data_IF_093703547968
#
_entry.id   IF_093703547968
#
_cell.length_a   1.000
_cell.length_b   1.000
_cell.length_c   1.000
_cell.angle_alpha   90.00
_cell.angle_beta   90.00
_cell.angle_gamma   90.00
#
_symmetry.space_group_name_H-M   'P 1'
#
loop_
_entity.id
_entity.type
_entity.pdbx_description
1 polymer ?
#
# COMPACT_ATOMS: atom_id res chain seq x y z
N UNK A 1 3.01 7.65 -4.65
CA UNK A 1 3.81 8.13 -5.80
C UNK A 1 3.55 6.57 -6.79
N UNK A 2 3.40 5.38 -5.51
CA UNK A 2 3.75 4.33 -6.29
C UNK A 2 2.66 3.40 -7.41
N UNK A 3 1.32 4.13 -7.14
CA UNK A 3 0.28 3.45 -7.56
C UNK A 3 -0.04 4.49 -8.91
N UNK A 4 1.02 5.70 -8.78
CA UNK A 4 1.00 6.72 -9.86
C UNK A 4 1.57 6.16 -10.95
N UNK A 5 3.28 5.21 -10.87
CA UNK A 5 3.73 4.88 -11.19
C UNK A 5 3.65 4.88 -13.06
N UNK A 6 2.68 4.09 -13.28
CA UNK A 6 2.22 4.43 -14.72
C UNK A 6 2.23 5.32 -15.54
N UNK A 7 0.98 6.26 -14.74
CA UNK A 7 1.04 7.63 -15.28
C UNK A 7 2.05 8.34 -15.12
N UNK A 8 3.15 8.02 -14.12
CA UNK A 8 4.45 8.86 -14.80
C UNK A 8 5.01 8.42 -15.52
N UNK A 9 5.27 7.48 -16.33
CA UNK A 9 6.24 6.71 -17.17
C UNK A 9 5.52 6.93 -18.27
N UNK A 10 4.17 7.69 -18.70
CA UNK A 10 3.05 8.19 -19.97
C UNK A 10 3.78 9.81 -19.84
N UNK A 11 3.72 10.18 -18.83
CA UNK A 11 4.20 11.66 -19.14
C UNK A 11 6.17 11.67 -19.53
N UNK A 12 6.31 10.57 -19.75
CA UNK A 12 7.82 10.97 -19.66
C UNK A 12 7.32 10.96 -21.54
N UNK A 13 8.46 11.96 -21.98
CA UNK A 13 8.95 12.62 -23.23
C UNK A 13 9.29 11.15 -24.28
N UNK A 14 9.45 11.08 -25.04
CA UNK A 14 9.59 9.90 -25.91
C UNK A 14 10.73 9.36 -26.48
N UNK A 15 11.75 10.92 -26.09
CA UNK A 15 13.10 10.44 -26.25
C UNK A 15 13.55 10.15 -25.00
N UNK A 16 13.21 10.09 -23.97
CA UNK A 16 13.59 9.59 -22.42
C UNK A 16 13.12 8.31 -22.00
N UNK A 17 11.93 7.79 -22.95
CA UNK A 17 11.61 6.52 -22.65
C UNK A 17 12.53 5.27 -22.76
N UNK A 18 12.81 4.50 -22.01
CA UNK A 18 13.93 3.18 -22.39
C UNK A 18 15.33 3.84 -21.69
N UNK A 19 15.36 4.84 -21.07
CA UNK A 19 16.86 5.60 -20.64
C UNK A 19 16.77 6.43 -19.46
N UNK A 20 15.62 6.48 -19.19
CA UNK A 20 15.20 6.54 -17.77
C UNK A 20 14.50 6.04 -17.11
N UNK A 21 15.11 5.63 -15.79
CA UNK A 21 13.96 5.07 -14.79
C UNK A 21 13.17 5.69 -14.06
N UNK A 22 12.08 6.02 -13.49
CA UNK A 22 11.47 6.29 -12.23
C UNK A 22 11.41 5.38 -11.31
N UNK A 23 11.84 5.82 -10.32
CA UNK A 23 11.37 5.29 -8.62
C UNK A 23 10.39 6.22 -8.36
N UNK A 24 9.53 5.56 -7.81
CA UNK A 24 8.19 6.09 -6.98
C UNK A 24 8.47 6.37 -5.95
N UNK A 25 9.89 6.34 -5.17
CA UNK A 25 9.97 6.55 -3.72
C UNK A 25 11.57 6.67 -3.51
N UNK A 26 12.24 7.33 -2.43
CA UNK A 26 13.57 7.67 -2.42
C UNK A 26 14.24 6.26 -1.72
N UNK A 27 15.32 5.46 -2.55
CA UNK A 27 16.18 4.47 -2.52
C UNK A 27 17.00 4.78 -1.06
N UNK A 28 17.07 3.68 -0.69
CA UNK A 28 17.86 3.85 0.24
C UNK A 28 19.51 4.11 -0.37
N UNK A 29 20.92 3.97 0.94
CA UNK A 29 21.98 3.81 0.52
C UNK A 29 22.56 3.00 0.64
N UNK A 30 21.74 1.61 0.91
CA UNK A 30 22.65 0.42 1.16
C UNK A 30 23.83 0.26 1.70
N UNK A 31 23.63 0.98 2.80
CA UNK A 31 24.56 0.79 3.97
C UNK A 31 26.04 2.08 3.75
N UNK A 32 25.79 3.14 2.55
CA UNK A 32 26.57 3.78 2.74
C UNK A 32 26.47 5.21 3.92
N UNK A 33 27.65 5.64 4.28
CA UNK A 33 27.38 6.76 5.15
C UNK A 33 27.77 7.97 5.05
N UNK A 34 26.99 8.94 5.33
CA UNK A 34 27.22 10.11 4.57
C UNK A 34 27.14 10.94 6.43
N UNK A 35 27.25 12.71 6.16
CA UNK A 35 26.72 13.31 7.29
C UNK A 35 25.94 14.36 6.84
N UNK A 36 25.20 14.43 7.67
CA UNK A 36 23.77 15.79 7.40
C UNK A 36 24.15 17.44 7.77
N UNK A 37 24.14 17.76 8.18
CA UNK A 37 23.45 19.38 8.57
C UNK A 37 22.30 19.64 8.93
N UNK A 38 21.60 19.53 10.10
CA UNK A 38 19.92 19.38 10.76
C UNK A 38 20.08 19.98 11.44
N UNK A 39 18.67 20.77 11.71
CA UNK A 39 18.71 22.02 13.03
C UNK A 39 19.99 22.38 14.07
N UNK A 40 21.02 22.76 12.90
CA UNK A 40 22.30 23.21 13.18
C UNK A 40 23.15 22.43 14.05
N UNK A 41 22.98 20.91 13.78
CA UNK A 41 23.77 20.08 14.51
C UNK A 41 24.37 18.93 12.93
N UNK A 42 25.99 18.74 13.51
CA UNK A 42 26.65 17.69 11.92
C UNK A 42 25.96 15.99 12.71
N UNK A 43 25.31 15.63 12.16
CA UNK A 43 25.06 14.03 12.28
C UNK A 43 25.83 13.29 11.26
N UNK A 44 26.54 11.94 11.74
CA UNK A 44 26.93 11.21 10.40
C UNK A 44 26.03 10.03 10.59
N UNK A 45 25.93 9.52 9.74
CA UNK A 45 25.05 7.77 9.64
C UNK A 45 25.48 6.67 10.41
N UNK A 46 26.48 6.98 10.20
CA UNK A 46 27.16 5.38 10.83
C UNK A 46 27.33 5.93 12.46
N UNK A 47 26.70 7.14 13.00
CA UNK A 47 27.16 7.45 14.63
C UNK A 47 25.71 7.55 14.96
N UNK A 48 24.67 7.35 14.66
CA UNK A 48 23.16 7.05 14.65
C UNK A 48 23.24 5.45 15.07
N UNK A 49 23.04 5.25 16.42
CA UNK A 49 22.43 3.65 16.76
C UNK A 49 20.88 3.23 17.15
N UNK A 50 20.84 2.62 16.41
CA UNK A 50 19.60 1.66 16.43
C UNK A 50 19.49 0.43 17.25
N UNK A 51 18.51 0.45 17.83
CA UNK A 51 18.29 -1.12 18.33
C UNK A 51 17.18 -1.69 17.40
N UNK A 52 17.06 -3.01 16.78
CA UNK A 52 15.76 -3.47 16.30
C UNK A 52 15.41 -4.65 16.86
N UNK A 53 14.13 -4.34 16.70
CA UNK A 53 12.84 -5.32 17.41
C UNK A 53 11.72 -6.10 16.45
N UNK A 54 12.18 -7.18 15.97
CA UNK A 54 11.38 -7.54 14.69
C UNK A 54 9.84 -8.22 16.00
N UNK A 55 8.64 -8.27 15.01
CA UNK A 55 7.15 -8.25 15.54
C UNK A 55 7.13 -9.30 14.38
N UNK A 56 7.12 -10.69 14.66
CA UNK A 56 6.87 -11.05 13.84
C UNK A 56 5.22 -11.72 13.49
N UNK A 57 4.33 -11.64 14.39
CA UNK A 57 2.95 -11.61 14.32
C UNK A 57 2.20 -10.44 13.80
N UNK A 58 3.04 -9.44 13.17
CA UNK A 58 2.55 -7.63 12.69
C UNK A 58 3.62 -7.80 11.65
N UNK A 59 4.98 -8.81 11.52
CA UNK A 59 5.47 -8.20 10.54
C UNK A 59 6.14 -6.99 10.20
N UNK A 60 6.55 -6.67 11.68
CA UNK A 60 7.34 -5.15 11.38
C UNK A 60 8.37 -5.29 12.37
N UNK A 61 8.86 -3.99 11.88
CA UNK A 61 10.15 -3.49 13.19
C UNK A 61 9.94 -2.72 14.25
N UNK A 62 9.95 -3.04 15.58
CA UNK A 62 10.35 -1.83 15.91
C UNK A 62 11.52 -1.55 16.51
N UNK A 63 11.72 0.11 16.32
CA UNK A 63 13.06 0.87 16.40
C UNK A 63 13.15 1.50 17.80
N UNK A 64 14.42 1.69 18.31
CA UNK A 64 14.72 2.10 18.94
C UNK A 64 16.31 3.11 18.65
N UNK A 65 16.48 4.57 18.97
CA UNK A 65 17.24 5.12 17.97
C UNK A 65 17.87 5.71 19.66
N UNK A 66 19.75 5.87 19.36
CA UNK A 66 20.27 7.01 19.78
C UNK A 66 21.14 8.03 19.17
N UNK A 67 21.57 9.12 19.47
CA UNK A 67 22.61 9.74 19.02
C UNK A 67 22.72 11.12 19.58
N UNK A 68 23.92 11.50 20.33
CA UNK A 68 24.06 12.58 21.46
C UNK A 68 23.86 13.96 20.67
N UNK A 69 23.80 14.04 19.56
CA UNK A 69 23.48 15.32 18.76
C UNK A 69 21.73 15.47 18.15
N UNK A 70 21.33 14.37 18.28
CA UNK A 70 20.17 13.98 17.99
C UNK A 70 18.67 14.47 19.10
N UNK A 71 19.59 13.37 20.05
CA UNK A 71 18.78 13.71 21.23
C UNK A 71 18.81 14.82 22.23
N UNK A 72 19.81 15.35 21.84
CA UNK A 72 20.23 17.12 22.43
C UNK A 72 19.09 18.01 21.65
N UNK A 73 18.44 17.92 20.57
CA UNK A 73 17.35 18.61 20.31
C UNK A 73 15.65 18.33 21.02
N UNK A 74 14.53 19.01 20.28
CA UNK A 74 13.38 19.13 21.19
C UNK A 74 12.88 17.89 20.54
N UNK A 75 11.83 17.43 20.48
CA UNK A 75 11.47 15.95 20.68
C UNK A 75 10.93 15.81 18.96
N UNK A 76 9.96 16.96 18.48
CA UNK A 76 9.75 16.70 17.20
C UNK A 76 10.44 17.15 16.03
N UNK A 77 11.87 17.92 16.39
CA UNK A 77 12.76 17.94 15.97
C UNK A 77 13.63 16.74 15.11
N UNK A 78 13.99 16.08 16.70
CA UNK A 78 14.91 14.83 16.77
C UNK A 78 14.14 13.67 16.32
N UNK A 79 12.61 13.67 16.65
CA UNK A 79 12.13 12.46 15.53
C UNK A 79 11.67 12.87 13.80
N UNK A 80 11.48 13.98 13.81
CA UNK A 80 12.24 14.44 12.38
C UNK A 80 13.19 13.81 11.83
N UNK A 81 14.57 14.56 12.46
CA UNK A 81 15.42 14.43 11.85
C UNK A 81 15.86 12.36 12.01
N UNK A 82 15.56 11.83 12.46
CA UNK A 82 15.96 10.25 12.74
C UNK A 82 15.00 10.02 11.56
N UNK A 83 13.82 10.28 11.13
CA UNK A 83 12.98 9.44 10.70
C UNK A 83 13.75 10.25 9.10
N UNK A 84 14.32 11.32 8.42
CA UNK A 84 14.58 11.38 7.65
C UNK A 84 16.09 10.90 7.16
N UNK A 85 16.54 10.33 8.21
CA UNK A 85 17.94 9.73 7.87
C UNK A 85 17.52 8.21 8.42
N UNK A 86 16.74 7.66 8.66
CA UNK A 86 15.90 6.29 8.65
C UNK A 86 15.75 6.21 6.90
N UNK A 87 14.73 7.26 6.65
CA UNK A 87 13.87 6.82 5.26
C UNK A 87 15.54 7.23 4.10
N UNK A 88 16.62 7.46 3.84
CA UNK A 88 17.47 7.75 3.56
C UNK A 88 18.24 6.65 4.01
N UNK A 89 18.50 6.12 4.61
CA UNK A 89 19.65 4.93 4.63
C UNK A 89 18.79 3.60 3.37
N UNK A 90 17.59 2.70 4.39
CA UNK A 90 16.52 1.97 4.11
C UNK A 90 15.57 2.23 2.75
N UNK A 91 15.64 3.33 2.20
CA UNK A 91 14.69 3.91 1.15
C UNK A 91 13.19 3.85 2.18
N UNK A 92 12.53 4.92 1.49
CA UNK A 92 11.07 5.23 1.64
C UNK A 92 9.94 4.07 1.62
N UNK A 93 10.41 3.46 0.74
CA UNK A 93 9.28 1.93 0.60
C UNK A 93 9.20 1.01 1.85
N UNK A 94 10.71 0.38 1.94
CA UNK A 94 10.80 0.00 3.32
C UNK A 94 10.42 0.34 4.42
N UNK A 95 10.92 1.92 4.92
CA UNK A 95 10.69 2.22 6.00
C UNK A 95 8.89 2.06 5.70
N UNK A 96 8.32 2.49 5.16
CA UNK A 96 6.78 2.66 4.77
C UNK A 96 6.17 0.94 5.20
N UNK A 97 6.90 0.19 4.86
CA UNK A 97 6.42 -1.58 4.99
C UNK A 97 6.42 -1.88 6.17
N UNK A 98 7.82 -1.82 6.68
CA UNK A 98 8.16 -2.59 7.59
C UNK A 98 8.47 -1.56 9.02
N UNK A 99 8.83 -1.04 9.24
CA UNK A 99 8.58 0.63 10.31
C UNK A 99 7.24 0.59 11.27
N UNK A 100 7.62 0.00 12.26
CA UNK A 100 6.29 0.16 13.29
C UNK A 100 6.13 1.51 14.04
N UNK A 101 6.83 1.02 15.40
CA UNK A 101 7.26 2.15 16.52
C UNK A 101 8.45 2.69 15.81
N UNK A 102 9.03 3.79 16.52
CA UNK A 102 10.06 4.46 16.65
C UNK A 102 10.37 5.24 18.00
N UNK A 103 10.62 4.98 18.66
CA UNK A 103 11.52 5.06 20.17
C UNK A 103 12.85 5.84 20.13
N UNK A 104 13.01 6.96 21.08
CA UNK A 104 14.04 7.75 21.25
C UNK A 104 14.51 6.68 22.55
N UNK A 105 16.12 6.44 22.57
CA UNK A 105 16.57 6.36 24.18
C UNK A 105 17.08 7.06 24.54
N UNK A 106 17.56 6.53 26.11
CA UNK A 106 18.13 7.59 26.88
C UNK A 106 19.16 7.19 26.95
N UNK A 107 19.89 6.82 26.20
CA UNK A 107 21.55 6.37 25.93
C UNK A 107 21.54 5.42 24.86
N UNK A 108 23.03 4.66 24.70
CA UNK A 108 23.13 3.69 24.17
C UNK A 108 23.06 2.45 24.93
N UNK A 109 22.31 1.54 24.38
CA UNK A 109 21.71 0.10 24.57
C UNK A 109 22.76 -0.87 24.64
N UNK A 110 22.52 -2.14 25.00
CA UNK A 110 23.24 -3.44 24.47
C UNK A 110 22.68 -4.01 22.74
N UNK A 111 23.21 -4.03 22.17
CA UNK A 111 22.87 -4.87 21.20
C UNK A 111 22.76 -3.72 19.94
N UNK A 112 22.67 -2.92 20.03
CA UNK A 112 22.01 -1.32 19.29
C UNK A 112 23.25 -1.60 18.24
N UNK A 113 23.39 -1.07 17.01
CA UNK A 113 24.48 -0.90 16.29
C UNK A 113 24.21 0.07 14.65
N UNK A 114 25.43 0.47 14.13
CA UNK A 114 24.84 1.75 13.22
C UNK A 114 23.51 1.58 12.52
N UNK A 115 22.94 2.81 12.28
CA UNK A 115 22.15 3.15 11.43
C UNK A 115 22.42 2.71 10.32
N UNK A 116 23.34 2.65 9.70
CA UNK A 116 23.96 2.09 8.39
C UNK A 116 23.92 0.69 7.82
N UNK A 117 23.72 -0.31 8.99
CA UNK A 117 23.88 -1.33 9.00
C UNK A 117 21.77 -2.00 9.10
N UNK A 118 20.56 -1.03 9.27
CA UNK A 118 19.92 -1.69 9.55
C UNK A 118 18.89 -1.74 8.02
N UNK A 119 19.05 -1.76 6.72
CA UNK A 119 18.45 -2.72 5.98
C UNK A 119 19.11 -4.15 5.75
N UNK A 120 20.33 -4.19 6.20
CA UNK A 120 21.20 -5.52 6.40
C UNK A 120 20.62 -6.21 7.57
N UNK A 121 20.47 -5.79 8.64
CA UNK A 121 19.79 -6.49 9.74
C UNK A 121 18.26 -6.69 9.70
N UNK A 122 17.87 -5.93 8.95
CA UNK A 122 15.72 -6.23 9.25
C UNK A 122 15.74 -7.36 7.48
N UNK A 123 16.65 -7.45 6.62
CA UNK A 123 16.30 -8.61 5.60
C UNK A 123 17.16 -9.90 6.47
N UNK A 124 18.26 -9.69 7.03
CA UNK A 124 18.78 -11.11 7.72
C UNK A 124 17.32 -12.00 8.94
N UNK A 125 16.87 -10.90 9.32
CA UNK A 125 15.76 -11.25 9.80
C UNK A 125 14.50 -11.45 9.65
N UNK A 126 14.14 -10.87 8.70
CA UNK A 126 12.91 -11.71 7.77
C UNK A 126 13.66 -12.98 7.10
N UNK A 127 14.64 -12.86 6.46
CA UNK A 127 15.26 -14.51 6.34
C UNK A 127 15.22 -15.30 7.34
N UNK A 128 15.49 -15.18 8.20
CA UNK A 128 15.70 -15.54 9.39
C UNK A 128 13.86 -16.25 9.69
N UNK A 129 12.89 -15.90 9.62
CA UNK A 129 11.56 -15.99 9.81
C UNK A 129 11.16 -15.93 8.70
N UNK A 130 11.10 -16.67 7.65
CA UNK A 130 10.80 -16.97 6.59
C UNK A 130 9.71 -16.49 5.89
N UNK A 131 10.04 -15.34 6.12
CA UNK A 131 9.08 -13.88 5.13
C UNK A 131 9.38 -13.76 3.82
N UNK A 132 8.46 -13.34 2.94
CA UNK A 132 8.93 -12.97 1.38
C UNK A 132 9.11 -11.73 2.11
N UNK A 133 10.43 -10.73 1.18
CA UNK A 133 10.66 -9.82 1.52
C UNK A 133 10.34 -8.61 0.44
N UNK A 134 9.11 -7.85 0.95
CA UNK A 134 8.53 -6.99 0.16
C UNK A 134 9.50 -5.55 -0.18
N UNK A 135 9.17 -5.05 -1.57
CA UNK A 135 10.00 -4.08 -2.14
C UNK A 135 9.10 -2.77 -2.80
N UNK A 136 7.89 -2.57 -2.31
CA UNK A 136 6.69 -2.09 -2.34
C UNK A 136 5.30 -2.29 -1.84
N UNK A 137 5.27 -1.06 -1.41
CA UNK A 137 4.03 -0.73 -0.38
C UNK A 137 3.01 -1.22 -0.91
N UNK A 138 2.27 -1.06 -1.67
CA UNK A 138 1.14 -1.81 -2.59
C UNK A 138 1.07 -3.69 -2.38
N UNK A 139 2.44 -4.12 -2.31
CA UNK A 139 2.14 -5.24 -1.68
C UNK A 139 1.90 -5.90 -0.51
N UNK A 140 1.65 -4.96 0.48
CA UNK A 140 1.21 -5.24 1.55
C UNK A 140 -0.16 -4.91 1.82
N UNK A 141 -0.77 -5.75 2.13
CA UNK A 141 -2.12 -6.13 2.63
C UNK A 141 -2.32 -5.95 4.19
N UNK A 142 -2.97 -4.97 4.16
CA UNK A 142 -3.93 -4.76 5.82
C UNK A 142 -4.88 -5.31 6.29
N UNK A 143 -5.37 -6.04 7.01
CA UNK A 143 -6.72 -6.86 7.21
C UNK A 143 -7.42 -5.89 8.18
N UNK A 144 -8.42 -5.49 7.65
CA UNK A 144 -9.26 -4.57 8.26
C UNK A 144 -11.03 -5.48 8.95
N UNK A 145 -11.57 -5.34 9.94
CA UNK A 145 -12.54 -5.54 10.38
C UNK A 145 -13.93 -4.26 10.96
N UNK A 146 -15.49 -4.32 10.42
CA UNK A 146 -16.04 -3.23 10.22
C UNK A 146 -16.93 -3.71 11.07
N UNK A 147 -17.77 -3.45 11.97
CA UNK A 147 -19.07 -3.47 12.43
C UNK A 147 -19.86 -2.13 12.18
N UNK A 148 -20.94 -2.21 11.38
CA UNK A 148 -21.89 -1.22 11.47
C UNK A 148 -23.11 -1.75 11.92
N UNK A 149 -24.06 -0.64 12.71
CA UNK A 149 -24.95 -0.96 13.03
C UNK A 149 -26.20 -0.82 12.50
N UNK A 150 -26.37 -0.37 11.36
CA UNK A 150 -27.07 -0.19 10.18
C UNK A 150 -26.41 0.24 8.70
N UNK A 151 -27.19 -0.71 8.53
CA UNK A 151 -26.28 -0.73 6.38
C UNK A 151 -27.12 0.44 5.73
N UNK A 152 -26.17 1.60 5.55
CA UNK A 152 -26.83 2.98 5.12
C UNK A 152 -26.55 2.95 3.32
N UNK A 153 -25.56 2.23 3.00
CA UNK A 153 -25.00 2.09 1.19
C UNK A 153 -23.98 1.13 1.28
N UNK A 154 -23.59 1.23 -0.14
CA UNK A 154 -22.85 0.32 -0.46
C UNK A 154 -21.64 0.37 0.21
N UNK A 155 -20.95 -0.71 0.92
CA UNK A 155 -19.97 -1.15 1.64
C UNK A 155 -20.43 -1.30 3.35
N UNK A 156 -21.30 -0.75 4.07
CA UNK A 156 -21.58 -0.54 5.16
C UNK A 156 -22.08 -1.38 5.49
N UNK A 157 -22.37 -2.78 4.40
CA UNK A 157 -22.31 -4.19 4.97
C UNK A 157 -21.05 -4.80 5.28
N UNK A 158 -20.18 -4.76 5.35
CA UNK A 158 -18.48 -5.29 5.25
C UNK A 158 -18.64 -5.87 6.53
N UNK A 159 -17.68 -7.10 6.43
CA UNK A 159 -17.44 -7.71 7.90
C UNK A 159 -16.00 -7.76 7.74
N UNK A 160 -15.50 -8.15 6.89
CA UNK A 160 -13.82 -8.26 7.21
C UNK A 160 -13.30 -8.53 5.91
N UNK A 161 -11.94 -7.33 5.35
CA UNK A 161 -11.45 -7.21 4.31
C UNK A 161 -10.02 -7.26 4.10
N UNK A 162 -9.33 -7.12 3.20
CA UNK A 162 -8.12 -6.65 2.98
C UNK A 162 -7.99 -5.42 1.90
N UNK A 163 -6.80 -4.22 2.05
CA UNK A 163 -6.46 -3.24 1.63
C UNK A 163 -5.00 -3.28 1.33
N UNK A 164 -4.68 -2.47 0.46
CA UNK A 164 -3.14 -2.09 0.11
C UNK A 164 -2.74 -0.71 0.46
N UNK A 165 -4.15 0.08 0.19
CA UNK A 165 -4.30 1.25 0.25
C UNK A 165 -5.46 2.00 1.08
N UNK A 166 -4.66 1.76 2.55
CA UNK A 166 -5.43 1.88 4.00
C UNK A 166 -6.45 3.33 4.20
N UNK A 167 -5.96 4.29 3.46
CA UNK A 167 -6.43 6.20 3.76
C UNK A 167 -7.23 6.03 2.77
N UNK A 168 -7.89 5.43 1.40
CA UNK A 168 -8.89 5.35 0.76
C UNK A 168 -9.63 4.76 1.06
N UNK A 169 -9.63 3.87 1.72
CA UNK A 169 -10.22 3.22 2.49
C UNK A 169 -11.28 4.33 3.61
N UNK A 170 -10.24 4.92 4.27
CA UNK A 170 -10.36 5.91 5.65
C UNK A 170 -11.46 7.01 5.09
N UNK A 171 -10.87 7.08 3.99
CA UNK A 171 -11.93 8.78 3.32
C UNK A 171 -12.71 8.38 2.72
N UNK A 172 -13.04 7.08 2.46
CA UNK A 172 -14.09 6.41 1.92
C UNK A 172 -15.66 6.46 3.31
N UNK A 173 -15.02 5.73 4.10
CA UNK A 173 -15.91 5.81 5.71
C UNK A 173 -16.39 7.37 6.33
N UNK A 174 -15.22 8.39 6.07
CA UNK A 174 -15.43 9.24 6.83
C UNK A 174 -16.41 10.45 5.72
N UNK A 175 -16.73 10.02 4.46
CA UNK A 175 -17.36 10.78 3.45
C UNK A 175 -16.62 11.71 3.01
N UNK A 176 -15.03 11.28 3.15
CA UNK A 176 -14.46 12.59 2.09
C UNK A 176 -13.82 11.44 0.86
N UNK A 177 -12.93 12.64 -0.46
CA UNK A 177 -12.77 12.21 -1.50
C UNK A 177 -11.36 12.79 -2.23
N UNK A 178 -10.58 12.85 -0.50
CA UNK A 178 -9.11 13.59 -0.92
C UNK A 178 -8.40 12.76 -1.77
N UNK A 179 -8.22 11.71 -1.49
CA UNK A 179 -7.61 10.36 -2.24
C UNK A 179 -7.72 10.06 -3.20
N UNK A 180 -9.11 9.73 -3.40
CA UNK A 180 -9.76 9.59 -4.66
C UNK A 180 -9.67 10.56 -5.79
N UNK A 181 -9.71 11.98 -5.01
CA UNK A 181 -9.26 12.86 -5.81
C UNK A 181 -8.37 13.36 -6.48
N UNK A 182 -7.42 13.00 -5.82
CA UNK A 182 -5.73 13.20 -6.24
C UNK A 182 -5.54 11.75 -7.03
N UNK A 183 -5.89 10.93 -7.02
CA UNK A 183 -5.76 9.65 -7.82
C UNK A 183 -6.37 10.35 -9.21
N UNK A 184 -7.92 10.76 -9.45
CA UNK A 184 -8.30 11.08 -10.56
C UNK A 184 -8.11 12.43 -11.33
N UNK A 185 -6.79 13.72 -10.33
CA UNK A 185 -6.10 14.73 -11.00
C UNK A 185 -5.16 14.23 -12.20
N UNK A 186 -4.77 12.62 -11.60
CA UNK A 186 -3.49 11.99 -12.88
C UNK A 186 -4.43 10.81 -13.90
N UNK A 187 -5.62 11.17 -13.62
CA UNK A 187 -6.30 9.96 -14.90
C UNK A 187 -6.79 8.89 -14.57
N UNK A 188 -6.35 8.51 -13.15
CA UNK A 188 -6.75 6.68 -12.46
C UNK A 188 -7.73 6.70 -11.88
N UNK A 189 -8.44 6.18 -11.55
CA UNK A 189 -9.73 5.76 -11.03
C UNK A 189 -10.12 5.07 -10.04
N UNK A 190 -10.27 5.51 -8.55
CA UNK A 190 -10.15 4.07 -7.37
C UNK A 190 -11.90 3.94 -7.73
N UNK A 191 -11.70 2.44 -7.91
CA UNK A 191 -13.58 1.87 -8.26
C UNK A 191 -13.20 0.48 -7.25
N UNK A 192 -14.54 -0.16 -7.33
CA UNK A 192 -15.18 -1.13 -6.43
C UNK A 192 -15.72 -2.24 -7.11
N UNK A 193 -15.31 -3.56 -7.32
CA UNK A 193 -16.20 -4.24 -8.03
C UNK A 193 -17.16 -4.85 -6.94
N UNK A 194 -18.44 -4.99 -7.24
CA UNK A 194 -19.94 -5.08 -6.70
C UNK A 194 -20.56 -6.33 -6.88
N UNK A 195 -20.39 -7.72 -6.22
CA UNK A 195 -20.66 -8.86 -6.56
C UNK A 195 -22.11 -9.20 -5.58
N UNK A 196 -23.55 -8.86 -5.68
CA UNK A 196 -24.47 -9.32 -4.86
C UNK A 196 -24.38 -11.16 -4.22
N UNK A 197 -24.33 -11.20 -2.97
CA UNK A 197 -24.24 -12.60 -2.73
C UNK A 197 -25.36 -13.47 -2.32
N UNK A 198 -26.72 -12.51 -1.82
CA UNK A 198 -27.70 -13.46 -1.09
C UNK A 198 -27.87 -14.41 -0.01
N UNK A 199 -28.48 -15.24 0.33
CA UNK A 199 -27.93 -16.36 1.22
C UNK A 199 -27.06 -17.83 0.78
N UNK A 200 -25.94 -17.21 -0.30
CA UNK A 200 -25.00 -17.96 -0.32
C UNK A 200 -23.89 -18.62 0.39
N UNK A 201 -23.50 -19.64 -0.01
CA UNK A 201 -22.28 -19.80 1.43
C UNK A 201 -21.20 -19.27 1.31
N UNK A 202 -20.99 -18.68 2.42
CA UNK A 202 -20.17 -17.87 2.97
C UNK A 202 -18.75 -18.11 2.75
N UNK A 203 -18.43 -19.23 2.30
CA UNK A 203 -17.06 -20.38 1.91
C UNK A 203 -16.95 -19.99 0.50
N UNK A 204 -18.00 -20.46 -0.12
CA UNK A 204 -17.62 -20.76 -1.40
C UNK A 204 -17.59 -19.68 -2.09
N UNK A 205 -18.20 -18.54 -1.33
CA UNK A 205 -18.08 -17.43 -2.01
C UNK A 205 -16.56 -16.16 -1.75
N UNK A 206 -16.32 -16.63 -0.54
CA UNK A 206 -14.66 -16.41 -0.33
C UNK A 206 -13.72 -17.05 -1.41
N UNK A 207 -14.03 -18.47 -1.95
CA UNK A 207 -13.20 -18.94 -2.97
C UNK A 207 -13.70 -18.43 -4.25
N UNK A 208 -14.35 -17.99 -4.42
CA UNK A 208 -14.91 -17.35 -5.92
C UNK A 208 -14.49 -15.69 -5.68
N UNK A 209 -14.50 -14.98 -5.03
CA UNK A 209 -13.72 -13.88 -4.70
C UNK A 209 -12.28 -13.84 -5.31
N UNK A 210 -11.58 -14.80 -4.45
CA UNK A 210 -10.11 -15.02 -4.76
C UNK A 210 -9.81 -15.06 -5.89
N UNK A 211 -10.37 -16.24 -7.05
CA UNK A 211 -10.22 -16.52 -8.42
C UNK A 211 -10.93 -15.79 -8.67
N UNK A 212 -11.75 -14.54 -8.99
CA UNK A 212 -12.26 -13.54 -9.88
C UNK A 212 -10.63 -12.45 -9.76
N UNK A 213 -10.48 -12.33 -8.44
CA UNK A 213 -8.97 -12.02 -8.11
C UNK A 213 -7.89 -12.25 -8.76
N UNK A 214 -7.62 -13.10 -9.06
CA UNK A 214 -6.53 -13.72 -9.82
C UNK A 214 -6.98 -13.89 -11.39
N UNK A 215 -7.79 -14.02 -11.62
CA UNK A 215 -8.02 -14.04 -13.38
C UNK A 215 -8.24 -12.61 -13.40
N UNK A 216 -8.52 -11.64 -12.85
CA UNK A 216 -8.35 -10.59 -13.13
C UNK A 216 -6.93 -9.54 -13.28
N UNK A 217 -6.17 -10.41 -12.31
CA UNK A 217 -4.95 -9.59 -12.37
C UNK A 217 -4.40 -10.68 -13.44
N UNK A 218 -4.71 -11.17 -13.42
CA UNK A 218 -3.65 -12.41 -15.12
C UNK A 218 -4.43 -11.79 -16.01
N UNK A 219 -5.35 -11.66 -16.50
CA UNK A 219 -6.04 -11.83 -17.80
C UNK A 219 -6.68 -10.46 -18.26
N UNK A 220 -6.87 -9.03 -17.64
CA UNK A 220 -7.37 -8.01 -17.67
C UNK A 220 -6.43 -6.70 -16.73
N UNK A 221 -5.80 -7.13 -15.76
CA UNK A 221 -5.25 -5.81 -15.49
C UNK A 221 -3.61 -5.82 -16.15
N UNK A 222 -3.33 -6.10 -16.27
CA UNK A 222 -1.81 -6.24 -16.65
C UNK A 222 -1.00 -7.03 -15.79
N UNK A 223 0.45 -7.04 -16.13
CA UNK A 223 1.43 -7.63 -15.26
C UNK A 223 1.82 -5.81 -14.15
N UNK A 224 2.02 -6.46 -13.11
CA UNK A 224 2.11 -5.10 -11.93
C UNK A 224 4.01 -4.61 -12.07
N UNK A 225 3.61 -3.59 -12.90
CA UNK A 225 5.02 -2.61 -12.59
C UNK A 225 5.59 -2.87 -14.01
N UNK A 226 4.76 -2.80 -15.28
CA UNK A 226 5.41 -3.04 -16.46
C UNK A 226 5.43 -1.49 -16.85
N UNK A 227 4.67 -0.24 -15.82
CA UNK A 227 4.38 0.74 -17.03
C UNK A 227 2.66 0.61 -17.91
N UNK A 228 2.39 -0.42 -17.85
CA UNK A 228 1.43 -0.56 -18.79
C UNK A 228 0.23 -1.31 -18.75
N UNK A 229 -0.02 -1.30 -17.34
CA UNK A 229 -1.28 -1.96 -16.53
C UNK A 229 -2.70 -1.10 -16.54
N UNK A 230 -3.33 -1.69 -16.97
CA UNK A 230 -4.93 -0.96 -17.16
C UNK A 230 -5.54 -1.01 -15.80
N UNK A 231 -5.08 -1.59 -14.42
CA UNK A 231 -4.95 -1.20 -13.22
C UNK A 231 -4.09 -2.05 -12.67
N UNK A 232 -4.36 -1.82 -10.96
CA UNK A 232 -4.12 -2.87 -9.72
C UNK A 232 -5.34 -3.69 -9.12
N UNK A 233 -5.11 -4.50 -8.31
CA UNK A 233 -5.85 -4.76 -7.25
C UNK A 233 -5.55 -4.12 -5.64
N UNK A 234 -6.11 -3.31 -4.98
CA UNK A 234 -6.05 -2.65 -4.08
C UNK A 234 -6.68 -3.82 -3.02
N UNK A 235 -7.03 -4.45 -3.13
CA UNK A 235 -8.06 -5.70 -2.03
C UNK A 235 -9.22 -6.10 -2.29
N UNK A 236 -9.74 -6.62 -1.38
CA UNK A 236 -11.25 -6.70 -1.23
C UNK A 236 -11.65 -7.44 -0.21
N UNK A 237 -13.18 -7.18 0.11
CA UNK A 237 -13.85 -7.59 1.52
C UNK A 237 -15.22 -8.43 1.27
N UNK A 238 -15.48 -8.94 2.40
CA UNK A 238 -16.51 -9.65 2.25
C UNK A 238 -18.03 -8.66 3.14
N UNK A 239 -18.88 -8.46 2.82
CA UNK A 239 -19.90 -7.92 3.20
C UNK A 239 -20.78 -8.79 3.88
N UNK A 240 -21.97 -8.61 4.33
CA UNK A 240 -23.21 -9.61 4.48
C UNK A 240 -24.17 -10.32 3.49
N UNK A 241 -24.11 -8.51 2.13
CA UNK A 241 -24.92 -9.42 1.09
C UNK A 241 -24.14 -8.80 -0.02
N UNK A 242 -23.18 -8.23 -0.03
CA UNK A 242 -22.31 -8.50 -1.20
C UNK A 242 -20.82 -9.08 -0.90
N UNK A 243 -20.00 -9.03 -2.11
CA UNK A 243 -18.52 -9.06 -2.29
C UNK A 243 -18.18 -8.09 -2.86
N UNK A 244 -17.04 -7.64 -2.23
CA UNK A 244 -16.10 -5.93 -3.11
C UNK A 244 -14.65 -6.61 -3.35
N UNK A 245 -14.44 -6.50 -4.45
CA UNK A 245 -12.99 -6.09 -5.42
C UNK A 245 -13.01 -5.10 -5.24
N UNK A 246 -11.43 -4.30 -4.57
CA UNK A 246 -11.34 -2.90 -4.84
C UNK A 246 -9.96 -2.87 -6.18
N UNK A 247 -10.48 -1.98 -6.78
CA UNK A 247 -9.44 -1.74 -7.83
C UNK A 247 -9.07 -0.09 -8.03
N UNK A 248 -7.46 0.08 -8.49
CA UNK A 248 -7.00 1.03 -8.94
C UNK A 248 -6.86 1.09 -10.65
N UNK A 249 -7.33 2.09 -10.79
CA UNK A 249 -8.06 1.81 -13.09
C UNK A 249 -7.01 2.75 -13.66
N UNK A 250 -5.92 2.62 -14.38
CA UNK A 250 -5.93 3.21 -15.16
C UNK A 250 -5.98 3.73 -16.34
N UNK A 251 -7.07 2.69 -17.02
CA UNK A 251 -7.58 2.62 -18.15
C UNK A 251 -8.94 2.09 -18.02
N UNK A 252 -9.90 3.11 -17.65
CA UNK A 252 -10.92 2.50 -17.21
C UNK A 252 -11.63 1.86 -18.85
N UNK A 253 -11.76 2.89 -19.59
CA UNK A 253 -12.46 1.65 -20.89
C UNK A 253 -12.32 0.34 -21.32
N UNK A 254 -10.56 0.44 -21.13
CA UNK A 254 -9.90 -0.70 -21.43
C UNK A 254 -10.43 -1.82 -20.61
N UNK A 255 -10.64 -1.48 -19.30
CA UNK A 255 -11.25 -2.41 -18.21
C UNK A 255 -12.64 -2.78 -18.11
N UNK A 256 -13.28 -1.95 -18.82
CA UNK A 256 -15.06 -2.15 -18.93
C UNK A 256 -14.67 -3.54 -20.07
N UNK A 257 -14.27 -2.98 -20.80
CA UNK A 257 -14.21 -4.20 -22.10
C UNK A 257 -14.07 -5.63 -21.88
N UNK A 258 -12.79 -5.57 -21.12
CA UNK A 258 -12.07 -6.95 -21.08
C UNK A 258 -12.96 -7.42 -19.88
N UNK A 259 -12.89 -6.72 -18.40
CA UNK A 259 -13.30 -7.17 -17.67
C UNK A 259 -15.22 -7.63 -17.70
N UNK A 260 -15.74 -7.11 -18.55
CA UNK A 260 -17.08 -7.35 -19.06
C UNK A 260 -17.18 -8.90 -19.71
N UNK A 261 -16.18 -9.12 -20.69
CA UNK A 261 -16.22 -10.56 -21.18
C UNK A 261 -15.67 -11.64 -20.48
N UNK A 262 -14.45 -11.32 -19.43
CA UNK A 262 -14.22 -12.53 -18.14
C UNK A 262 -15.13 -12.24 -17.29
N UNK A 263 -16.03 -11.51 -16.74
CA UNK A 263 -16.90 -11.85 -15.48
C UNK A 263 -18.29 -12.50 -15.92
N UNK A 264 -18.72 -12.06 -17.52
CA UNK A 264 -20.06 -12.28 -17.86
C UNK A 264 -19.80 -14.39 -18.46
N UNK A 265 -18.52 -14.90 -17.43
CA UNK A 265 -18.43 -16.24 -17.49
C UNK A 265 -18.96 -16.44 -16.29
N UNK A 266 -19.04 -16.31 -15.19
CA UNK A 266 -19.77 -16.59 -14.15
C UNK A 266 -21.33 -16.26 -14.09
N UNK A 267 -21.78 -16.57 -13.58
CA UNK A 267 -23.34 -16.90 -13.18
C UNK A 267 -24.10 -15.78 -12.30
N UNK A 268 -23.14 -15.21 -11.86
CA UNK A 268 -23.39 -13.80 -10.91
C UNK A 268 -23.50 -12.70 -12.02
N UNK A 269 -24.62 -11.62 -11.10
CA UNK A 269 -24.34 -10.09 -11.71
C UNK A 269 -23.49 -9.35 -11.20
N UNK A 270 -22.20 -8.61 -11.65
CA UNK A 270 -21.61 -7.42 -11.63
C UNK A 270 -21.14 -6.37 -11.76
N UNK A 271 -21.67 -5.39 -11.06
CA UNK A 271 -21.44 -4.15 -11.00
C UNK A 271 -20.19 -3.46 -10.46
N UNK A 272 -19.85 -2.09 -10.73
CA UNK A 272 -18.67 -1.03 -10.53
C UNK A 272 -19.27 0.26 -10.00
N UNK A 273 -18.70 0.46 -9.16
CA UNK A 273 -18.53 1.73 -8.29
C UNK A 273 -17.92 2.76 -8.26
N UNK A 274 -17.50 3.87 -7.76
CA UNK A 274 -16.23 4.82 -7.80
C UNK A 274 -16.31 4.48 -6.33
N UNK A 275 -15.10 4.95 -5.74
CA UNK A 275 -14.61 5.04 -4.33
C UNK A 275 -14.90 6.09 -3.75
N UNK A 276 -16.11 6.71 -3.89
CA UNK A 276 -17.21 7.83 -3.23
C UNK A 276 -18.06 7.64 -2.76
N UNK A 277 -18.58 8.50 -1.67
CA UNK A 277 -19.75 8.25 -0.83
C UNK A 277 -20.69 8.41 -2.02
N UNK A 278 -22.25 7.30 -2.01
CA UNK A 278 -23.41 7.94 -2.78
C UNK A 278 -22.78 7.60 -3.92
N UNK A 279 -22.19 6.83 -4.69
CA UNK A 279 -21.62 6.44 -5.79
C UNK A 279 -22.45 5.22 -6.31
N UNK A 280 -23.00 5.51 -7.59
CA UNK A 280 -24.13 4.29 -8.47
C UNK A 280 -23.26 3.51 -9.21
N UNK A 281 -24.12 2.53 -8.79
CA UNK A 281 -24.01 1.43 -10.01
C UNK A 281 -23.64 0.79 -11.16
N UNK A 282 -22.79 0.89 -11.66
CA UNK A 282 -23.05 0.98 -13.09
C UNK A 282 -22.95 -0.83 -13.41
N UNK A 283 -23.60 -1.52 -14.51
CA UNK A 283 -23.74 -2.51 -14.79
C UNK A 283 -22.54 -2.76 -15.66
N UNK A 284 -21.57 -3.87 -15.03
CA UNK A 284 -20.64 -4.63 -15.93
C UNK A 284 -20.94 -5.76 -16.62
N UNK A 285 -21.39 -6.73 -15.64
CA UNK A 285 -21.68 -8.15 -16.72
C UNK A 285 -22.66 -9.03 -15.85
N UNK A 286 -23.71 -9.73 -16.58
CA UNK A 286 -24.78 -10.74 -16.08
C UNK A 286 -26.06 -9.81 -15.64
N UNK A 287 -26.16 -8.45 -15.93
CA UNK A 287 -27.09 -7.69 -14.98
C UNK A 287 -28.51 -8.03 -16.10
N UNK A 288 -29.63 -8.62 -15.63
CA UNK A 288 -30.41 -8.78 -16.41
C UNK A 288 -31.71 -8.07 -16.10
#
# INVERSE_FOLDING_TARGET
LFYLLPWLVEQMPEQFRGKWHFFPCMQGTHGESFGFQMYGKDVQLDEVMVGLKYKEDQNYFDIRFYDEQLCSLDDNSCYNAFYIMMELTIGEALSHIYIGNVDKADGMEAGMFPLTRLEACMTVALEEAKKEILTRPDERYSVYRMEFDTVKDLRYDMVIGTTCFSDLLQDYFNGETENADKLAACGSKAVFLVMPVGEADRSGMLKLRYEIEDRLTAEVLGKKGSGREIGILLGGTMGRDNLYIDLLLYDTPAFMEQASSLLGQYSYPFYLAEFRPESRLVALANVG
#
